data_IF_840943761332
#
_entry.id   IF_840943761332
#
_cell.length_a   1.000
_cell.length_b   1.000
_cell.length_c   1.000
_cell.angle_alpha   90.00
_cell.angle_beta   90.00
_cell.angle_gamma   90.00
#
_symmetry.space_group_name_H-M   'P 1'
#
loop_
_entity.id
_entity.type
_entity.pdbx_description
1 polymer ?
#
# COMPACT_ATOMS: atom_id res chain seq x y z
N UNK A 1 5.75 -7.66 19.00
CA UNK A 1 4.18 -7.36 18.20
C UNK A 1 4.14 -6.28 19.04
N UNK A 2 4.36 -5.10 20.31
CA UNK A 2 4.16 -3.55 20.14
C UNK A 2 5.50 -3.25 19.69
N UNK A 3 6.46 -3.59 20.18
CA UNK A 3 7.86 -3.20 20.28
C UNK A 3 7.91 -3.74 18.21
N UNK A 4 7.79 -4.74 17.88
CA UNK A 4 7.68 -4.85 16.59
C UNK A 4 7.25 -4.12 15.13
N UNK A 5 5.89 -4.12 15.42
CA UNK A 5 5.08 -2.81 15.22
C UNK A 5 5.37 -1.12 14.77
N UNK A 6 6.17 -0.78 15.83
CA UNK A 6 6.72 0.21 16.31
C UNK A 6 8.12 0.21 15.50
N UNK A 7 8.43 -0.71 15.53
CA UNK A 7 10.28 -0.53 14.66
C UNK A 7 9.71 -1.32 13.27
N UNK A 8 8.39 -1.24 12.98
CA UNK A 8 7.94 -1.59 11.30
C UNK A 8 7.61 0.30 10.93
N UNK A 9 7.27 0.86 12.11
CA UNK A 9 6.74 2.51 11.88
C UNK A 9 7.96 2.94 11.68
N UNK A 10 8.78 3.07 11.90
CA UNK A 10 10.34 3.41 11.24
C UNK A 10 10.79 3.66 10.13
N UNK A 11 10.29 2.60 9.50
CA UNK A 11 10.38 2.07 8.11
C UNK A 11 10.68 3.76 7.14
N UNK A 12 11.95 3.85 6.18
CA UNK A 12 11.86 5.23 5.85
C UNK A 12 10.54 4.81 4.57
N UNK A 13 10.02 4.17 4.17
CA UNK A 13 9.10 4.12 3.47
C UNK A 13 7.59 4.94 3.51
N UNK A 14 7.71 5.07 5.04
CA UNK A 14 6.64 6.16 5.58
C UNK A 14 6.96 7.52 5.64
N UNK A 15 8.00 7.65 5.36
CA UNK A 15 7.98 9.22 4.57
C UNK A 15 7.56 9.58 3.19
N UNK A 16 6.75 8.97 2.70
CA UNK A 16 6.05 8.58 1.41
C UNK A 16 4.62 8.26 1.27
N UNK A 17 4.09 7.18 2.67
CA UNK A 17 3.14 6.10 2.52
C UNK A 17 2.80 6.34 3.79
N UNK A 18 1.95 7.46 4.46
CA UNK A 18 1.47 7.85 5.44
C UNK A 18 0.03 6.84 5.53
N UNK A 19 -0.82 6.32 4.99
CA UNK A 19 -2.06 5.69 5.04
C UNK A 19 -1.26 4.40 5.81
N UNK A 20 -0.40 3.68 5.24
CA UNK A 20 0.28 2.58 5.35
C UNK A 20 0.71 2.57 7.26
N UNK A 21 1.13 3.95 7.41
CA UNK A 21 1.96 3.67 8.54
C UNK A 21 0.75 4.22 10.17
N UNK A 22 -0.48 4.63 9.31
CA UNK A 22 -1.83 5.42 10.13
C UNK A 22 -2.23 3.86 10.32
N UNK A 23 -2.18 2.68 9.73
CA UNK A 23 -2.73 0.85 9.93
C UNK A 23 -1.70 0.47 10.90
N UNK A 24 -0.34 0.73 10.84
CA UNK A 24 0.23 0.59 12.04
C UNK A 24 0.44 0.95 13.37
N UNK A 25 0.11 2.10 12.97
CA UNK A 25 -0.24 3.01 14.43
C UNK A 25 -1.87 2.77 14.83
N UNK A 26 -2.81 2.71 14.13
CA UNK A 26 -4.16 1.91 14.96
C UNK A 26 -3.55 0.73 15.96
N UNK A 27 -2.99 -0.52 14.67
CA UNK A 27 -2.92 -1.58 15.36
C UNK A 27 -2.26 -1.48 16.40
N UNK A 28 -1.34 -0.07 16.79
CA UNK A 28 -0.49 -0.31 17.97
C UNK A 28 -1.49 -0.07 19.16
N UNK A 29 -2.02 1.32 18.79
CA UNK A 29 -2.92 2.07 20.04
C UNK A 29 -3.97 0.54 20.09
N UNK A 30 -4.49 -0.04 19.22
CA UNK A 30 -5.34 -0.96 19.86
C UNK A 30 -4.69 -2.33 20.95
N UNK A 31 -4.06 -2.66 20.39
CA UNK A 31 -2.73 -3.76 21.34
C UNK A 31 -2.86 -2.94 22.40
N UNK A 32 -2.10 -2.03 22.60
CA UNK A 32 -1.66 -1.36 23.77
C UNK A 32 -3.11 -1.02 24.73
N UNK A 33 -4.00 -0.93 24.44
CA UNK A 33 -5.13 -0.48 25.05
C UNK A 33 -5.42 -1.97 25.49
N UNK A 34 -5.82 -3.09 24.84
CA UNK A 34 -6.18 -4.36 25.20
C UNK A 34 -5.42 -4.67 26.17
N UNK A 35 -4.02 -4.69 26.09
CA UNK A 35 -2.95 -4.80 26.98
C UNK A 35 -3.22 -4.53 28.45
N UNK A 36 -3.73 -3.01 28.06
CA UNK A 36 -3.66 -2.42 29.88
C UNK A 36 -4.84 -3.23 29.92
N UNK A 37 -5.97 -3.06 29.37
CA UNK A 37 -7.36 -3.66 30.04
C UNK A 37 -6.99 -5.31 30.60
N UNK A 38 -6.60 -5.88 29.89
CA UNK A 38 -6.56 -7.56 30.27
C UNK A 38 -5.26 -7.31 31.58
N UNK A 39 -4.70 -6.37 31.73
CA UNK A 39 -3.75 -5.78 32.52
C UNK A 39 -4.14 -6.10 34.10
N UNK A 40 -5.35 -4.95 33.82
CA UNK A 40 -6.41 -4.29 35.12
C UNK A 40 -7.34 -5.75 35.35
N UNK A 41 -7.77 -6.28 34.22
CA UNK A 41 -8.62 -7.82 34.98
C UNK A 41 -7.96 -8.94 35.80
N UNK A 42 -6.58 -8.91 35.09
CA UNK A 42 -5.58 -10.21 35.73
C UNK A 42 -5.14 -9.66 37.33
N UNK A 43 -4.95 -8.31 37.56
CA UNK A 43 -4.70 -7.40 38.32
C UNK A 43 -5.91 -7.56 39.74
N UNK A 44 -7.25 -7.86 39.09
CA UNK A 44 -7.82 -8.04 39.82
C UNK A 44 -8.26 -9.04 40.58
N UNK A 45 -8.13 -9.85 39.69
CA UNK A 45 -8.56 -11.54 39.85
C UNK A 45 -6.82 -12.09 40.74
N UNK A 46 -6.16 -12.12 40.38
CA UNK A 46 -5.23 -12.62 41.14
C UNK A 46 -4.96 -12.54 42.56
N UNK A 47 -5.56 -11.78 43.67
CA UNK A 47 -5.51 -11.30 44.91
C UNK A 47 -6.95 -12.25 45.60
N UNK A 48 -7.60 -12.11 44.73
CA UNK A 48 -8.99 -12.90 45.33
C UNK A 48 -8.79 -14.12 45.14
N UNK A 49 -8.27 -14.99 44.31
CA UNK A 49 -7.71 -16.21 43.86
C UNK A 49 -6.45 -16.72 44.96
N UNK A 50 -5.71 -15.78 45.29
CA UNK A 50 -4.62 -16.15 46.20
C UNK A 50 -5.62 -15.74 48.07
N UNK A 51 -6.42 -14.76 48.07
CA UNK A 51 -6.68 -14.69 49.32
C UNK A 51 -8.40 -15.54 49.94
N UNK A 52 -8.21 -16.65 49.46
CA UNK A 52 -9.11 -17.47 49.55
C UNK A 52 -10.65 -16.98 50.01
N UNK A 53 -10.99 -16.34 48.69
CA UNK A 53 -11.77 -15.45 48.88
C UNK A 53 -12.94 -16.24 48.00
N UNK A 54 -13.12 -17.51 47.60
CA UNK A 54 -13.88 -18.48 47.15
C UNK A 54 -14.20 -17.62 45.62
N UNK A 55 -12.94 -17.17 45.38
CA UNK A 55 -12.96 -17.06 44.03
C UNK A 55 -11.60 -18.13 43.22
N UNK A 56 -12.24 -18.93 42.10
CA UNK A 56 -11.34 -20.21 41.71
C UNK A 56 -10.61 -19.79 40.49
N UNK A 57 -9.62 -20.48 40.11
CA UNK A 57 -8.61 -20.11 39.11
C UNK A 57 -9.69 -20.24 37.82
N UNK A 58 -10.60 -20.96 37.80
CA UNK A 58 -11.34 -21.43 36.27
C UNK A 58 -11.44 -19.73 35.90
N UNK A 59 -11.82 -18.42 36.39
CA UNK A 59 -11.85 -17.19 36.33
C UNK A 59 -10.68 -16.84 35.22
N UNK A 60 -9.78 -16.86 35.55
CA UNK A 60 -8.12 -16.47 34.87
C UNK A 60 -8.57 -17.44 33.44
N UNK A 61 -8.77 -18.88 33.65
CA UNK A 61 -9.06 -20.22 32.67
C UNK A 61 -9.36 -19.19 31.52
N UNK A 62 -10.83 -18.73 31.77
CA UNK A 62 -11.98 -18.26 30.94
C UNK A 62 -11.84 -17.27 30.46
N UNK A 63 -10.79 -16.66 31.33
CA UNK A 63 -10.64 -15.07 30.42
C UNK A 63 -9.42 -15.25 29.56
N UNK A 64 -8.10 -15.98 29.78
CA UNK A 64 -7.38 -16.52 28.77
C UNK A 64 -8.15 -17.12 27.72
N UNK A 65 -8.93 -18.09 27.92
CA UNK A 65 -9.98 -18.88 26.87
C UNK A 65 -10.51 -17.73 25.85
N UNK A 66 -11.08 -16.26 26.34
CA UNK A 66 -11.49 -15.52 25.72
C UNK A 66 -10.53 -14.25 24.42
N UNK A 67 -9.31 -14.41 25.06
CA UNK A 67 -8.10 -13.90 24.54
C UNK A 67 -7.76 -14.68 23.29
N UNK A 68 -7.61 -15.86 23.63
CA UNK A 68 -7.45 -17.24 22.89
C UNK A 68 -8.23 -17.09 21.45
N UNK A 69 -9.56 -16.81 21.81
CA UNK A 69 -10.52 -16.67 20.76
C UNK A 69 -11.30 -15.33 19.94
N UNK A 70 -10.36 -14.26 20.49
CA UNK A 70 -9.89 -12.68 20.29
C UNK A 70 -9.41 -12.74 18.69
N UNK A 71 -9.74 -11.64 18.58
CA UNK A 71 -9.00 -10.80 17.41
C UNK A 71 -7.33 -10.55 18.06
N UNK A 72 -7.59 -10.81 19.27
CA UNK A 72 -5.81 -10.77 19.50
C UNK A 72 -5.33 -11.86 19.94
N UNK A 73 -5.48 -12.96 19.76
CA UNK A 73 -4.95 -14.55 19.82
C UNK A 73 -3.33 -14.20 19.02
N UNK A 74 -2.46 -14.10 19.74
CA UNK A 74 -0.69 -14.39 19.21
C UNK A 74 -0.67 -14.66 18.01
N UNK A 75 -1.40 -15.75 17.37
CA UNK A 75 -1.17 -16.24 16.16
C UNK A 75 -1.60 -15.49 15.24
N UNK A 76 -2.81 -14.56 15.42
CA UNK A 76 -3.35 -13.47 14.64
C UNK A 76 -2.36 -12.77 13.91
N UNK A 77 -2.53 -11.68 15.34
CA UNK A 77 -1.85 -10.59 15.57
C UNK A 77 -0.12 -10.79 14.50
N UNK A 78 0.82 -11.88 14.86
CA UNK A 78 1.85 -12.44 14.59
C UNK A 78 1.95 -12.32 13.34
N UNK A 79 1.03 -13.32 12.78
CA UNK A 79 0.38 -13.11 11.31
C UNK A 79 0.41 -12.03 10.35
N UNK A 80 -0.65 -10.68 11.09
CA UNK A 80 -0.71 -9.40 10.20
C UNK A 80 0.31 -8.77 10.51
N UNK A 81 1.61 -8.76 11.63
CA UNK A 81 2.22 -8.15 11.24
C UNK A 81 3.35 -8.92 10.59
N UNK A 82 3.85 -10.14 10.32
CA UNK A 82 4.24 -10.50 9.13
C UNK A 82 4.05 -10.40 7.95
N UNK A 83 2.63 -10.17 7.68
CA UNK A 83 1.59 -9.88 6.33
C UNK A 83 2.43 -8.31 6.00
N UNK A 84 2.64 -7.77 7.02
CA UNK A 84 2.79 -5.84 6.82
C UNK A 84 4.25 -5.92 6.64
N UNK A 85 5.06 -6.78 7.24
CA UNK A 85 6.99 -6.58 7.24
C UNK A 85 6.94 -7.08 5.75
N UNK A 86 6.22 -8.20 5.39
CA UNK A 86 6.60 -9.01 3.90
C UNK A 86 6.35 -7.62 2.90
N UNK A 87 4.64 -7.02 2.98
CA UNK A 87 4.31 -5.53 1.75
C UNK A 87 5.18 -4.48 2.38
N UNK A 88 5.56 -3.97 3.01
CA UNK A 88 6.78 -3.03 3.18
C UNK A 88 8.08 -3.59 2.49
N UNK A 89 8.17 -4.50 2.74
CA UNK A 89 9.99 -5.05 2.36
C UNK A 89 9.63 -5.32 0.45
N UNK A 90 8.61 -5.38 0.30
CA UNK A 90 8.49 -5.52 -1.07
C UNK A 90 8.08 -3.77 -1.71
N UNK A 91 7.45 -3.07 -1.00
CA UNK A 91 6.98 -1.74 -1.39
C UNK A 91 8.38 -1.19 -1.43
N UNK A 92 9.50 -1.46 -0.54
CA UNK A 92 10.81 -0.60 -0.63
C UNK A 92 11.45 -0.84 -1.40
N UNK A 93 11.65 -2.27 -2.01
CA UNK A 93 12.07 -2.65 -3.17
C UNK A 93 11.93 -2.17 -3.80
N UNK A 94 10.50 -2.36 -4.24
CA UNK A 94 9.81 -1.41 -5.84
C UNK A 94 10.34 0.12 -5.75
N UNK A 95 10.71 1.04 -4.30
CA UNK A 95 10.89 1.97 -4.49
C UNK A 95 12.20 2.28 -4.48
N UNK A 96 13.35 1.26 -4.30
CA UNK A 96 14.67 1.06 -4.33
C UNK A 96 14.89 1.12 -5.78
N UNK A 97 13.85 0.58 -6.75
CA UNK A 97 13.87 -0.01 -8.24
C UNK A 97 13.62 1.63 -8.65
N UNK A 98 13.29 2.35 -8.47
CA UNK A 98 12.40 3.18 -8.89
C UNK A 98 13.76 4.67 -9.09
N UNK A 99 13.76 4.80 -8.10
CA UNK A 99 15.05 5.74 -7.65
C UNK A 99 16.36 5.08 -8.44
N UNK A 100 16.88 3.77 -8.15
CA UNK A 100 18.18 3.52 -8.31
C UNK A 100 18.55 3.54 -10.34
N UNK A 101 16.89 3.41 -11.17
CA UNK A 101 17.03 3.09 -11.82
C UNK A 101 16.57 4.55 -12.82
N UNK A 102 16.01 5.35 -12.18
CA UNK A 102 15.73 6.74 -12.60
C UNK A 102 16.43 7.62 -12.35
N UNK A 103 17.01 8.52 -13.47
CA UNK A 103 17.84 9.46 -13.21
C UNK A 103 16.43 10.87 -12.53
N UNK A 104 16.38 10.99 -11.25
CA UNK A 104 16.36 12.35 -10.16
C UNK A 104 14.87 12.72 -10.98
N UNK A 105 14.00 11.99 -11.97
CA UNK A 105 12.77 12.48 -12.59
C UNK A 105 11.66 12.44 -11.68
N UNK A 106 11.60 11.38 -11.05
CA UNK A 106 10.60 11.04 -10.16
C UNK A 106 10.23 11.22 -8.64
N UNK A 107 8.93 11.82 -8.27
CA UNK A 107 8.64 12.45 -7.33
C UNK A 107 8.05 11.63 -6.50
N UNK A 108 8.46 11.17 -5.81
CA UNK A 108 8.00 9.90 -4.64
C UNK A 108 7.52 10.83 -3.75
N UNK A 109 6.21 10.82 -3.32
CA UNK A 109 4.74 11.40 -2.50
C UNK A 109 6.02 11.85 -1.04
N UNK A 110 5.78 13.23 -0.84
CA UNK A 110 6.05 13.64 0.38
C UNK A 110 5.09 14.90 0.05
N UNK A 111 4.20 15.75 -0.51
CA UNK A 111 2.91 16.02 -0.33
C UNK A 111 1.83 16.04 -0.83
N UNK A 112 0.68 16.72 -0.75
CA UNK A 112 -0.71 15.79 -1.17
C UNK A 112 -0.74 15.91 -2.57
N UNK A 113 -1.57 14.81 -3.20
CA UNK A 113 -1.34 14.85 -4.94
C UNK A 113 -2.63 15.77 -5.43
N UNK A 114 -3.08 16.12 -5.20
CA UNK A 114 -3.91 17.63 -5.43
C UNK A 114 -3.12 18.89 -5.34
N UNK A 115 -1.99 19.13 -4.66
CA UNK A 115 -0.63 20.13 -4.91
C UNK A 115 -0.29 19.95 -5.86
N UNK A 116 0.14 18.59 -6.46
CA UNK A 116 0.98 17.90 -8.09
C UNK A 116 0.11 18.53 -8.70
N UNK A 117 -1.52 17.96 -8.85
CA UNK A 117 -2.41 17.72 -9.47
C UNK A 117 -2.61 19.50 -9.74
N UNK A 118 -2.41 20.21 -9.08
CA UNK A 118 -2.77 21.56 -9.30
C UNK A 118 -1.95 22.64 -9.92
N UNK A 119 -0.39 22.27 -9.82
CA UNK A 119 0.62 22.90 -10.09
C UNK A 119 0.74 23.30 -12.29
N UNK A 120 0.19 24.32 -12.29
CA UNK A 120 -0.09 24.94 -13.55
C UNK A 120 1.11 24.85 -14.73
N UNK A 121 2.23 24.38 -13.90
CA UNK A 121 3.38 24.38 -14.90
C UNK A 121 3.27 22.59 -15.78
N UNK A 122 2.45 21.96 -15.07
CA UNK A 122 2.59 20.36 -15.61
C UNK A 122 1.46 20.11 -16.42
N UNK A 123 1.12 20.07 -17.55
CA UNK A 123 0.29 19.92 -18.98
C UNK A 123 -0.20 18.31 -18.54
N UNK A 124 0.96 17.65 -18.29
CA UNK A 124 0.80 16.22 -18.36
C UNK A 124 1.44 15.24 -16.86
N UNK A 125 0.70 14.37 -16.34
CA UNK A 125 1.00 14.31 -14.79
C UNK A 125 1.00 12.62 -15.04
N UNK A 126 2.20 12.02 -14.94
CA UNK A 126 1.89 10.63 -14.77
C UNK A 126 2.46 10.14 -13.49
N UNK A 127 1.01 9.21 -12.87
CA UNK A 127 1.18 8.64 -11.80
C UNK A 127 1.19 7.19 -11.70
N UNK A 128 2.07 6.52 -10.98
CA UNK A 128 2.30 5.33 -10.53
C UNK A 128 1.76 5.24 -9.34
N UNK A 129 0.59 5.12 -9.30
CA UNK A 129 -0.16 5.04 -7.61
C UNK A 129 -0.12 3.44 -7.30
N UNK A 130 0.12 3.36 -5.80
CA UNK A 130 0.24 2.22 -5.25
C UNK A 130 -1.05 2.52 -4.33
N UNK A 131 -1.80 1.07 -4.92
CA UNK A 131 -3.42 0.80 -4.04
C UNK A 131 -3.06 -0.28 -3.14
N UNK A 132 -2.10 -0.12 -1.86
CA UNK A 132 -2.13 -1.51 -0.81
C UNK A 132 -2.54 -1.23 0.06
N UNK A 133 -3.47 0.26 0.59
CA UNK A 133 -3.62 0.51 1.37
C UNK A 133 -5.15 0.21 1.64
N UNK A 134 -5.96 -0.87 2.50
CA UNK A 134 -7.21 -0.92 2.48
C UNK A 134 -8.23 -0.62 3.64
N UNK A 135 -9.10 0.44 2.84
CA UNK A 135 -10.14 1.01 3.92
C UNK A 135 -10.14 0.77 5.52
N UNK A 136 -10.96 -0.66 4.89
CA UNK A 136 -11.58 -1.41 6.09
C UNK A 136 -10.41 -2.35 6.34
N UNK A 137 -9.52 -2.30 7.00
CA UNK A 137 -8.30 -3.53 7.46
C UNK A 137 -8.93 -4.66 8.20
N UNK A 138 -9.43 -5.44 8.01
CA UNK A 138 -10.04 -6.52 8.90
C UNK A 138 -9.77 -6.93 10.10
N UNK A 139 -8.45 -6.93 10.17
CA UNK A 139 -7.99 -7.31 11.26
C UNK A 139 -7.93 -5.90 12.32
N UNK A 140 -8.27 -4.89 12.14
CA UNK A 140 -8.25 -3.63 12.33
C UNK A 140 -9.74 -3.30 13.46
N UNK A 141 -10.69 -4.03 11.99
CA UNK A 141 -12.01 -3.95 12.03
C UNK A 141 -12.38 -4.84 13.18
N UNK A 142 -12.02 -6.39 13.19
CA UNK A 142 -12.15 -7.03 14.13
C UNK A 142 -11.75 -7.05 15.35
N UNK A 143 -9.95 -6.20 15.58
CA UNK A 143 -10.15 -5.86 16.70
C UNK A 143 -10.79 -4.81 17.47
N UNK A 144 -11.92 -3.45 16.82
CA UNK A 144 -12.62 -2.31 17.03
C UNK A 144 -13.32 -3.24 17.42
N UNK A 145 -14.57 -4.14 16.79
CA UNK A 145 -15.61 -4.45 17.33
C UNK A 145 -15.51 -5.43 18.37
N UNK A 146 -14.14 -6.27 18.55
CA UNK A 146 -14.40 -7.06 19.81
C UNK A 146 -13.97 -5.84 21.23
N UNK A 147 -13.38 -4.66 21.06
CA UNK A 147 -13.50 -3.85 22.16
C UNK A 147 -14.36 -3.41 22.17
N UNK A 148 -14.98 -2.62 20.89
CA UNK A 148 -16.68 -1.52 21.46
C UNK A 148 -17.58 -1.77 20.61
N UNK A 149 -18.03 -3.22 20.08
CA UNK A 149 -19.17 -3.53 19.62
C UNK A 149 -19.23 -5.15 19.21
N UNK A 150 -19.36 -5.36 20.33
CA UNK A 150 -19.15 -7.14 20.55
C UNK A 150 -20.76 -7.95 19.51
N UNK A 151 -21.14 -7.05 19.66
CA UNK A 151 -22.54 -7.20 18.68
C UNK A 151 -22.44 -8.00 17.32
N UNK A 152 -21.16 -6.97 16.67
CA UNK A 152 -20.57 -7.05 15.13
C UNK A 152 -19.46 -7.79 15.14
N UNK A 153 -19.02 -8.58 16.26
CA UNK A 153 -17.54 -9.26 16.31
C UNK A 153 -18.33 -10.88 15.80
N UNK A 154 -18.00 -11.35 14.63
CA UNK A 154 -18.56 -12.48 14.57
C UNK A 154 -17.06 -13.29 14.27
N UNK A 155 -16.20 -14.50 15.24
CA UNK A 155 -15.51 -15.31 15.21
C UNK A 155 -15.33 -16.03 14.32
N UNK A 156 -16.47 -16.34 13.69
CA UNK A 156 -16.61 -17.24 12.53
C UNK A 156 -15.89 -16.85 11.39
N UNK A 157 -16.08 -15.69 11.36
CA UNK A 157 -15.52 -14.87 9.89
C UNK A 157 -14.02 -14.46 9.69
N UNK A 158 -13.17 -14.30 10.64
CA UNK A 158 -11.98 -14.60 10.89
C UNK A 158 -11.41 -15.66 9.65
N UNK A 159 -11.03 -14.60 8.75
CA UNK A 159 -10.19 -15.29 7.88
C UNK A 159 -8.71 -16.68 8.14
N UNK A 160 -8.88 -17.13 8.70
CA UNK A 160 -7.71 -18.28 8.78
C UNK A 160 -6.67 -18.05 7.71
N UNK A 161 -6.95 -17.91 6.76
CA UNK A 161 -5.84 -17.90 5.44
C UNK A 161 -6.79 -16.87 4.45
N UNK A 162 -6.42 -15.44 4.10
CA UNK A 162 -6.44 -14.93 3.33
C UNK A 162 -5.19 -15.08 2.29
N UNK A 163 -5.37 -15.85 1.20
CA UNK A 163 -4.12 -15.56 -0.05
C UNK A 163 -3.67 -13.96 0.28
N UNK A 164 -2.31 -14.30 0.74
CA UNK A 164 -1.71 -12.67 0.77
C UNK A 164 -1.49 -12.43 -0.61
N UNK A 165 -2.06 -11.07 -1.46
CA UNK A 165 -2.09 -10.57 -2.52
C UNK A 165 -0.69 -10.97 -3.13
N UNK A 166 0.89 -10.79 -2.79
CA UNK A 166 1.75 -10.91 -3.08
C UNK A 166 2.31 -12.40 -3.05
N UNK A 167 1.25 -13.55 -2.77
CA UNK A 167 1.50 -14.71 -3.46
C UNK A 167 0.77 -15.16 -4.39
N UNK A 168 0.13 -14.07 -5.19
CA UNK A 168 -0.50 -14.44 -6.22
C UNK A 168 0.20 -13.96 -7.40
N UNK A 169 -0.19 -15.01 -8.56
CA UNK A 169 1.03 -14.45 -9.70
C UNK A 169 0.67 -13.54 -10.87
N UNK A 170 -0.69 -13.69 -10.73
CA UNK A 170 -1.32 -12.69 -11.57
C UNK A 170 -1.26 -11.09 -11.01
N UNK A 171 -1.59 -10.36 -9.96
CA UNK A 171 -1.33 -9.95 -9.03
C UNK A 171 0.39 -8.86 -9.46
N UNK A 172 1.32 -10.04 -8.86
CA UNK A 172 2.42 -9.72 -8.97
C UNK A 172 3.19 -9.47 -10.53
N UNK A 173 2.89 -10.13 -11.52
CA UNK A 173 2.91 -9.92 -12.41
C UNK A 173 2.51 -8.46 -13.21
N UNK A 174 1.22 -8.20 -13.01
CA UNK A 174 0.37 -7.43 -13.38
C UNK A 174 1.27 -5.76 -12.92
N UNK A 175 1.85 -6.34 -11.16
CA UNK A 175 2.32 -4.99 -10.62
C UNK A 175 3.93 -4.65 -11.22
N UNK A 176 4.13 -5.82 -11.38
CA UNK A 176 5.76 -5.53 -12.25
C UNK A 176 5.67 -5.03 -13.36
N UNK A 177 4.73 -5.63 -14.20
CA UNK A 177 4.67 -4.88 -16.00
C UNK A 177 4.80 -3.15 -15.38
N UNK A 178 3.57 -3.04 -14.85
CA UNK A 178 3.20 -1.78 -14.90
C UNK A 178 4.80 -0.80 -14.10
N UNK A 179 5.22 -0.95 -13.39
CA UNK A 179 6.62 -1.05 -12.72
C UNK A 179 7.37 -0.57 -13.80
N UNK A 180 7.65 -1.74 -14.41
CA UNK A 180 8.84 -1.53 -15.83
C UNK A 180 8.40 -0.63 -16.64
N UNK A 181 6.81 -0.57 -17.33
CA UNK A 181 6.21 0.54 -18.44
C UNK A 181 6.93 1.61 -17.88
N UNK A 182 6.22 2.01 -16.50
CA UNK A 182 6.37 3.52 -15.98
C UNK A 182 7.80 3.73 -16.13
N UNK A 183 8.83 2.72 -15.30
CA UNK A 183 10.53 3.32 -15.32
C UNK A 183 10.97 3.63 -16.58
N UNK A 184 10.62 2.59 -17.76
CA UNK A 184 10.78 2.78 -18.88
C UNK A 184 10.51 4.01 -19.91
N UNK A 185 9.14 4.80 -19.69
CA UNK A 185 8.47 5.62 -19.84
C UNK A 185 9.09 7.09 -19.78
N UNK A 186 9.30 7.03 -18.25
CA UNK A 186 10.27 7.79 -17.41
C UNK A 186 11.35 8.11 -18.05
N UNK A 187 12.30 6.36 -18.90
CA UNK A 187 13.26 7.18 -18.90
C UNK A 187 13.24 7.83 -20.32
N UNK A 188 12.25 6.95 -21.60
CA UNK A 188 12.56 7.64 -22.49
C UNK A 188 11.95 8.88 -22.75
N UNK A 189 11.42 10.10 -21.96
CA UNK A 189 11.20 11.08 -21.25
C UNK A 189 11.95 11.70 -21.00
N UNK A 190 12.90 11.70 -20.54
CA UNK A 190 14.06 12.41 -19.58
C UNK A 190 14.41 13.66 -20.43
N UNK A 191 14.07 14.43 -21.29
CA UNK A 191 14.31 15.11 -21.88
C UNK A 191 13.27 16.42 -21.40
N UNK A 192 13.69 18.29 -21.40
CA UNK A 192 13.78 18.99 -20.52
C UNK A 192 12.15 19.24 -21.61
N UNK A 193 10.86 18.49 -21.63
CA UNK A 193 9.44 18.88 -21.61
C UNK A 193 8.79 19.53 -20.15
N UNK A 194 9.05 20.36 -20.04
CA UNK A 194 9.27 21.27 -18.74
C UNK A 194 7.37 20.99 -18.68
N UNK A 195 6.22 20.37 -18.72
CA UNK A 195 5.33 19.97 -18.83
C UNK A 195 4.49 18.99 -18.28
N UNK A 196 6.11 17.95 -17.97
CA UNK A 196 5.46 16.83 -17.87
C UNK A 196 6.10 16.20 -16.51
N UNK A 197 5.28 15.69 -15.54
CA UNK A 197 5.73 15.31 -14.44
C UNK A 197 5.68 13.74 -14.16
N UNK A 198 6.65 13.43 -13.59
CA UNK A 198 6.30 11.79 -12.99
C UNK A 198 6.45 11.51 -11.58
N UNK A 199 5.27 11.06 -10.82
CA UNK A 199 5.20 10.73 -9.39
C UNK A 199 4.71 9.39 -9.30
N UNK A 200 5.13 8.78 -7.74
CA UNK A 200 4.69 7.85 -7.46
C UNK A 200 3.34 8.47 -6.12
N UNK A 201 2.61 7.45 -6.16
CA UNK A 201 1.90 8.30 -4.91
C UNK A 201 1.01 6.94 -4.40
N UNK A 202 0.72 7.09 -3.20
CA UNK A 202 -0.19 6.36 -2.05
C UNK A 202 -1.64 6.26 -2.26
N UNK A 203 -2.33 5.28 -2.57
CA UNK A 203 -3.91 5.72 -2.47
C UNK A 203 -4.83 4.17 -2.11
N UNK A 204 -5.69 4.02 -1.45
CA UNK A 204 -6.69 3.20 -1.03
C UNK A 204 -6.96 2.06 -2.46
N UNK A 205 -6.79 0.90 -1.86
CA UNK A 205 -7.36 -0.22 -2.75
C UNK A 205 -8.64 -0.06 -3.19
N UNK A 206 -8.87 -0.55 -4.74
CA UNK A 206 -10.49 -0.39 -5.02
C UNK A 206 -10.76 -2.28 -4.58
N UNK A 207 -11.78 -1.75 -4.37
CA UNK A 207 -12.92 -3.38 -4.25
C UNK A 207 -11.86 -4.50 -3.15
N UNK A 208 -10.91 -4.09 -2.21
CA UNK A 208 -10.05 -4.57 -1.97
C UNK A 208 -9.05 -5.59 -2.30
N UNK A 209 -9.04 -5.00 -3.90
CA UNK A 209 -8.05 -5.47 -4.71
C UNK A 209 -6.61 -4.60 -4.97
N UNK A 210 -5.20 -5.24 -4.26
CA UNK A 210 -4.03 -4.13 -4.18
C UNK A 210 -3.54 -4.43 -5.68
N UNK A 211 -3.53 -3.36 -5.78
CA UNK A 211 -2.53 -2.90 -7.32
C UNK A 211 -1.70 -1.75 -7.47
N UNK A 212 -0.86 -1.60 -8.12
CA UNK A 212 -0.15 -0.35 -8.71
C UNK A 212 -0.55 0.14 -10.12
N UNK A 213 -1.39 1.10 -10.10
CA UNK A 213 -1.99 1.55 -11.36
C UNK A 213 -1.41 2.62 -12.10
N UNK A 214 -1.45 2.92 -13.15
CA UNK A 214 -1.15 4.11 -13.95
C UNK A 214 -2.06 5.00 -14.59
N UNK A 215 -1.91 5.94 -14.03
CA UNK A 215 -3.02 7.24 -13.97
C UNK A 215 -1.99 7.97 -14.71
N UNK A 216 -2.84 8.59 -15.44
CA UNK A 216 -2.67 9.91 -16.24
C UNK A 216 -3.64 11.43 -15.73
N UNK A 217 -3.13 12.16 -15.28
CA UNK A 217 -3.83 13.56 -14.99
C UNK A 217 -3.51 14.62 -16.50
N UNK A 218 -4.19 15.13 -16.51
CA UNK A 218 -4.25 15.90 -18.35
C UNK A 218 -4.67 16.94 -17.66
N UNK A 219 -4.17 18.57 -17.64
CA UNK A 219 -4.93 19.78 -17.41
C UNK A 219 -5.51 19.56 -15.55
N UNK A 220 -5.08 18.98 -15.06
CA UNK A 220 -5.19 18.90 -13.84
C UNK A 220 -6.83 17.58 -13.82
N UNK A 221 -6.83 16.70 -14.40
CA UNK A 221 -8.17 15.65 -14.62
C UNK A 221 -7.74 14.50 -15.00
N UNK A 222 -8.03 13.38 -14.14
CA UNK A 222 -7.75 12.31 -14.33
C UNK A 222 -8.15 11.87 -15.31
N UNK A 223 -7.70 10.92 -16.47
CA UNK A 223 -7.72 10.55 -17.94
C UNK A 223 -8.18 8.99 -17.76
N UNK A 224 -8.91 8.35 -17.88
CA UNK A 224 -10.33 7.04 -18.08
C UNK A 224 -9.22 6.17 -19.18
N UNK A 225 -9.00 4.95 -18.59
CA UNK A 225 -8.43 4.01 -19.57
C UNK A 225 -7.20 4.34 -20.13
N UNK A 226 -6.26 5.07 -19.27
CA UNK A 226 -5.11 5.34 -19.95
C UNK A 226 -4.17 4.31 -19.85
N UNK A 227 -3.43 4.31 -21.06
CA UNK A 227 -2.49 3.07 -21.27
C UNK A 227 -1.43 4.05 -21.59
N UNK A 228 0.21 3.42 -20.94
CA UNK A 228 1.38 3.83 -21.69
C UNK A 228 1.87 3.47 -22.92
N UNK A 229 1.65 4.87 -23.90
CA UNK A 229 2.08 4.32 -25.19
C UNK A 229 3.67 3.77 -25.09
N UNK A 230 3.81 2.59 -26.24
CA UNK A 230 4.86 2.19 -26.29
C UNK A 230 5.97 2.97 -27.07
N UNK A 231 7.42 2.48 -26.62
CA UNK A 231 8.39 3.72 -27.53
C UNK A 231 8.02 3.30 -29.11
N UNK A 232 8.02 4.35 -29.66
CA UNK A 232 7.55 4.51 -31.14
C UNK A 232 8.93 3.82 -31.93
N UNK A 233 8.95 3.81 -33.09
CA UNK A 233 9.44 2.64 -33.67
C UNK A 233 10.52 3.92 -34.50
N UNK A 234 11.74 3.22 -34.75
CA UNK A 234 12.93 4.28 -34.85
C UNK A 234 12.58 4.95 -36.42
N UNK A 235 12.66 5.81 -36.60
CA UNK A 235 12.25 6.98 -37.99
C UNK A 235 13.39 6.17 -38.89
N UNK A 236 12.10 5.88 -39.99
CA UNK A 236 13.08 5.41 -41.24
C UNK A 236 13.16 6.68 -42.15
N UNK A 237 14.26 6.34 -43.08
CA UNK A 237 14.45 7.74 -44.21
C UNK A 237 13.17 7.20 -45.29
N UNK A 238 12.27 8.15 -45.54
CA UNK A 238 11.11 8.34 -46.41
C UNK A 238 11.58 8.94 -48.13
N UNK A 239 12.70 9.88 -47.99
CA UNK A 239 12.92 10.54 -49.05
C UNK A 239 14.85 10.45 -48.42
N UNK A 240 15.14 10.99 -49.57
CA UNK A 240 16.83 11.40 -49.32
C UNK A 240 17.45 11.95 -50.38
N UNK A 241 17.16 13.60 -50.46
CA UNK A 241 17.88 13.93 -51.59
C UNK A 241 19.42 14.09 -51.35
N UNK A 242 20.22 15.24 -52.34
CA UNK A 242 21.38 15.92 -52.24
C UNK A 242 21.77 16.60 -50.68
N UNK A 243 20.72 17.58 -50.58
CA UNK A 243 20.55 18.24 -49.55
C UNK A 243 19.85 18.34 -48.28
N UNK A 244 19.20 17.03 -48.49
CA UNK A 244 17.67 17.14 -47.44
C UNK A 244 17.50 15.76 -47.14
N UNK A 245 17.49 15.17 -45.77
CA UNK A 245 16.74 13.74 -45.40
C UNK A 245 15.64 13.75 -44.92
N UNK A 246 14.10 12.86 -45.54
CA UNK A 246 12.86 13.47 -44.75
C UNK A 246 12.69 11.80 -44.15
N UNK A 247 12.34 11.79 -42.57
CA UNK A 247 12.43 10.97 -41.81
C UNK A 247 10.38 10.73 -41.69
N UNK A 248 10.45 9.39 -41.72
CA UNK A 248 9.13 9.30 -41.32
C UNK A 248 9.10 7.99 -40.21
N UNK A 249 7.76 8.30 -39.48
CA UNK A 249 7.83 6.76 -38.08
C UNK A 249 6.60 6.22 -38.37
N UNK A 250 6.18 5.19 -37.80
CA UNK A 250 5.13 4.20 -37.57
C UNK A 250 4.63 4.43 -36.01
N UNK A 251 3.36 5.16 -35.65
CA UNK A 251 2.99 4.91 -34.75
C UNK A 251 2.25 4.17 -34.20
N UNK A 252 2.64 3.34 -33.32
CA UNK A 252 2.08 1.93 -32.91
C UNK A 252 0.63 2.05 -32.03
N UNK A 253 0.21 1.26 -32.94
CA UNK A 253 -1.64 0.94 -32.50
C UNK A 253 -2.35 1.34 -31.22
N UNK A 254 -1.58 1.12 -30.04
CA UNK A 254 -1.46 0.80 -28.81
C UNK A 254 -1.56 1.75 -27.60
N UNK A 255 -1.72 3.46 -28.18
CA UNK A 255 -1.69 4.29 -27.25
C UNK A 255 -2.95 4.93 -27.87
N UNK A 256 -4.58 5.22 -27.41
CA UNK A 256 -5.43 5.72 -27.76
C UNK A 256 -5.36 6.96 -27.05
N UNK A 257 -5.56 8.40 -26.78
CA UNK A 257 -6.70 9.23 -26.47
C UNK A 257 -7.97 8.59 -27.58
N UNK A 258 -8.69 8.40 -26.44
CA UNK A 258 -10.15 8.63 -27.05
C UNK A 258 -11.00 10.06 -26.96
#
# INVERSE_FOLDING_TARGET
MEVEASDLSKSTIFAYFNHMNEHLSDFGARLSEFQRDLKEKIALYLPKIRGSTGVEESVLFNLFKQVDASPFNKNKLESWLREKQQEITLIKTWIENLTKNTSSNITIKSSSLDEVISDTRYEYIFCLSFRFVEENDPQLIDMHNYQYDKNKFNSSNSPLKRKTWFTDRHIMTKIRKNLREFIEFVEGNKAENGKIKFIVDEGYSINNAKSAELILYEDGLEKDGFIIPSKPYAPYAKFVTDHSITLQWVDKATGSEK
#
